data_IF_466217302108
#
_entry.id   IF_466217302108
#
_cell.length_a   1.000
_cell.length_b   1.000
_cell.length_c   1.000
_cell.angle_alpha   90.00
_cell.angle_beta   90.00
_cell.angle_gamma   90.00
#
_symmetry.space_group_name_H-M   'P 1'
#
loop_
_entity.id
_entity.type
_entity.pdbx_description
1 polymer ?
#
# COMPACT_ATOMS: atom_id res chain seq x y z
N UNK A 1 -1.38 33.99 -34.81
CA UNK A 1 -1.11 32.46 -34.86
C UNK A 1 -0.82 31.78 -33.53
N UNK A 2 -1.41 32.77 -32.52
CA UNK A 2 -1.24 32.39 -30.96
C UNK A 2 -2.25 30.77 -30.84
N UNK A 3 -3.83 31.07 -31.19
CA UNK A 3 -4.77 29.64 -31.40
C UNK A 3 -4.63 28.63 -32.01
N UNK A 4 -3.69 28.44 -32.97
CA UNK A 4 -3.84 27.01 -33.75
C UNK A 4 -2.54 26.04 -32.54
N UNK A 5 -1.21 26.95 -32.74
CA UNK A 5 -0.20 26.28 -31.44
C UNK A 5 -0.91 26.10 -30.62
N UNK A 6 -1.65 26.54 -29.73
CA UNK A 6 -2.40 26.48 -28.97
C UNK A 6 -3.27 24.64 -28.66
N UNK A 7 -3.93 24.32 -29.95
CA UNK A 7 -4.74 23.69 -30.08
C UNK A 7 -4.12 22.42 -30.54
N UNK A 8 -2.48 22.82 -31.26
CA UNK A 8 -1.78 21.38 -31.35
C UNK A 8 -1.28 21.10 -30.28
N UNK A 9 -1.11 21.79 -29.15
CA UNK A 9 -0.61 21.71 -28.12
C UNK A 9 -1.59 20.56 -27.19
N UNK A 10 -2.86 21.07 -27.47
CA UNK A 10 -4.00 20.45 -26.83
C UNK A 10 -4.07 18.66 -27.43
N UNK A 11 -3.90 18.82 -28.72
CA UNK A 11 -4.39 17.50 -29.93
C UNK A 11 -3.12 16.59 -29.36
N UNK A 12 -1.92 17.18 -28.83
CA UNK A 12 -0.91 15.94 -28.45
C UNK A 12 -1.16 15.31 -27.30
N UNK A 13 -1.35 16.47 -25.63
CA UNK A 13 -2.11 16.01 -24.93
C UNK A 13 -2.72 14.76 -24.51
N UNK A 14 -3.59 15.04 -25.51
CA UNK A 14 -4.94 14.48 -25.91
C UNK A 14 -4.52 12.64 -26.43
N UNK A 15 -3.41 13.17 -27.31
CA UNK A 15 -3.23 11.20 -27.99
C UNK A 15 -2.03 10.74 -26.67
N UNK A 16 -0.99 11.66 -26.15
CA UNK A 16 -0.51 10.80 -25.18
C UNK A 16 -1.58 10.27 -23.75
N UNK A 17 -2.40 11.32 -23.12
CA UNK A 17 -3.52 10.71 -22.41
C UNK A 17 -4.52 9.64 -22.47
N UNK A 18 -4.36 9.50 -24.02
CA UNK A 18 -5.22 8.08 -24.20
C UNK A 18 -4.53 6.93 -24.61
N UNK A 19 -2.66 7.12 -24.93
CA UNK A 19 -1.88 5.89 -25.04
C UNK A 19 -1.24 5.25 -23.44
N UNK A 20 -1.12 6.41 -22.61
CA UNK A 20 -1.31 6.01 -21.06
C UNK A 20 -2.08 5.14 -20.44
N UNK A 21 -3.65 6.06 -20.80
CA UNK A 21 -4.95 5.08 -20.01
C UNK A 21 -4.82 3.47 -21.15
N UNK A 22 -4.75 3.55 -21.79
CA UNK A 22 -5.21 2.13 -22.67
C UNK A 22 -3.91 1.36 -21.97
N UNK A 23 -2.44 1.65 -21.86
CA UNK A 23 -1.15 0.99 -21.35
C UNK A 23 -1.77 0.30 -19.52
N UNK A 24 -2.45 1.34 -19.00
CA UNK A 24 -3.00 1.22 -17.96
C UNK A 24 -4.01 0.74 -17.51
N UNK A 25 -4.81 0.63 -18.72
CA UNK A 25 -6.07 -0.33 -18.47
C UNK A 25 -5.73 -2.42 -18.89
N UNK A 26 -4.61 -2.25 -19.71
CA UNK A 26 -4.16 -3.23 -20.08
C UNK A 26 -3.36 -4.08 -19.12
N UNK A 27 -2.76 -2.99 -17.97
CA UNK A 27 -1.88 -3.63 -17.12
C UNK A 27 -2.83 -4.13 -15.79
N UNK A 28 -4.26 -3.27 -15.62
CA UNK A 28 -5.13 -3.58 -14.31
C UNK A 28 -6.12 -4.72 -15.16
N UNK A 29 -5.60 -5.31 -16.40
CA UNK A 29 -6.61 -6.38 -16.66
C UNK A 29 -5.85 -7.43 -16.43
N UNK A 30 -4.14 -7.56 -16.10
CA UNK A 30 -3.64 -8.72 -15.08
C UNK A 30 -3.75 -8.86 -13.80
N UNK A 31 -4.62 -8.38 -13.39
CA UNK A 31 -4.73 -7.69 -11.46
C UNK A 31 -3.89 -7.17 -10.86
N UNK A 32 -2.44 -6.38 -11.97
CA UNK A 32 -1.69 -5.77 -11.57
C UNK A 32 -2.01 -4.47 -10.76
N UNK A 33 -1.76 -4.11 -9.64
CA UNK A 33 -1.70 -2.82 -8.77
C UNK A 33 -0.68 -1.66 -9.91
N UNK A 34 -1.97 -0.93 -10.42
CA UNK A 34 -1.44 0.25 -11.33
C UNK A 34 -1.00 1.63 -10.80
N UNK A 35 -1.54 2.22 -9.85
CA UNK A 35 -2.01 2.89 -8.83
C UNK A 35 -1.92 3.02 -7.56
N UNK A 36 -1.78 4.54 -6.79
CA UNK A 36 -1.26 4.77 -5.37
C UNK A 36 -0.69 4.41 -4.79
N UNK A 37 -0.51 4.44 -3.22
CA UNK A 37 0.68 4.34 -2.49
C UNK A 37 1.05 1.98 -2.34
N UNK A 38 1.87 1.41 -2.58
CA UNK A 38 2.05 0.37 -2.33
C UNK A 38 1.93 0.17 -0.68
N UNK A 39 0.99 -0.72 -0.82
CA UNK A 39 0.62 -1.45 0.29
C UNK A 39 1.52 -1.85 1.49
N UNK A 40 1.44 -2.34 2.83
CA UNK A 40 2.05 -3.05 3.31
C UNK A 40 2.40 -4.32 3.33
N UNK A 41 1.68 -5.27 2.22
CA UNK A 41 1.67 -6.67 2.00
C UNK A 41 2.68 -6.50 0.85
N UNK A 42 2.66 -5.55 0.12
CA UNK A 42 3.59 -5.43 -0.87
C UNK A 42 4.94 -5.20 -0.94
N UNK A 43 5.29 -4.34 0.02
CA UNK A 43 6.74 -3.94 1.10
C UNK A 43 7.16 -4.43 1.72
N UNK A 44 6.52 -4.95 2.62
CA UNK A 44 7.21 -6.14 3.85
C UNK A 44 5.88 -6.77 4.06
N UNK A 45 5.61 -7.86 3.12
CA UNK A 45 5.03 -9.27 2.99
C UNK A 45 5.20 -10.09 4.64
N UNK A 46 6.63 -9.75 5.26
CA UNK A 46 6.85 -10.66 6.31
C UNK A 46 6.45 -9.78 7.81
N UNK A 47 6.43 -8.47 7.73
CA UNK A 47 6.12 -7.85 8.84
C UNK A 47 4.15 -8.18 8.49
N UNK A 48 3.60 -7.80 7.78
CA UNK A 48 2.09 -8.29 7.69
C UNK A 48 1.87 -9.95 7.99
N UNK A 49 2.65 -10.72 7.50
CA UNK A 49 2.61 -12.29 8.37
C UNK A 49 2.69 -12.03 9.76
N UNK A 50 3.90 -11.73 10.29
CA UNK A 50 3.89 -11.64 11.54
C UNK A 50 2.87 -10.54 12.65
N UNK A 51 2.55 -9.69 12.26
CA UNK A 51 1.46 -9.20 12.87
C UNK A 51 -0.06 -9.70 12.75
N UNK A 52 -0.07 -10.58 11.79
CA UNK A 52 -1.33 -11.29 11.74
C UNK A 52 -1.14 -12.27 12.79
N UNK A 53 0.00 -12.41 12.91
CA UNK A 53 0.49 -14.45 13.72
C UNK A 53 0.16 -13.90 14.84
N UNK A 54 0.81 -12.48 15.83
CA UNK A 54 1.18 -11.90 16.86
C UNK A 54 -1.28 -11.56 17.02
N UNK A 55 -1.52 -11.45 16.12
CA UNK A 55 -2.98 -10.60 16.62
C UNK A 55 -3.94 -11.67 16.34
N UNK A 56 -3.98 -12.94 16.24
CA UNK A 56 -4.70 -14.36 16.10
C UNK A 56 -4.75 -14.99 17.30
N UNK A 57 -3.61 -15.02 18.14
CA UNK A 57 -3.72 -15.76 19.53
C UNK A 57 -2.68 -14.79 20.91
N UNK A 58 -3.53 -14.93 21.52
CA UNK A 58 -2.48 -14.41 22.83
C UNK A 58 -2.27 -15.77 24.12
N UNK A 59 -1.44 -15.40 24.86
CA UNK A 59 -0.60 -16.70 25.55
C UNK A 59 -2.19 -16.77 26.71
N UNK A 60 -3.11 -15.79 26.79
CA UNK A 60 -3.92 -16.52 28.04
C UNK A 60 -5.36 -16.46 27.62
N UNK A 61 -5.35 -16.09 26.52
CA UNK A 61 -7.00 -16.49 25.50
C UNK A 61 -7.09 -15.06 24.59
N UNK A 62 -7.95 -15.32 23.39
CA UNK A 62 -8.40 -14.04 23.09
C UNK A 62 -7.33 -13.55 21.92
N UNK A 63 -7.56 -12.01 21.54
CA UNK A 63 -7.20 -11.72 20.42
C UNK A 63 -5.68 -10.71 21.20
N UNK A 64 -4.46 -10.21 20.70
CA UNK A 64 -4.30 -9.21 21.22
C UNK A 64 -4.73 -7.71 20.83
N UNK A 65 -4.16 -6.93 21.65
CA UNK A 65 -4.92 -5.11 21.32
C UNK A 65 -3.54 -4.64 20.14
N UNK A 66 -4.22 -3.99 19.43
CA UNK A 66 -3.73 -3.47 18.02
C UNK A 66 -1.84 -2.87 18.60
N UNK A 67 -2.25 -1.94 19.38
CA UNK A 67 -0.75 -1.87 20.97
C UNK A 67 0.20 -2.54 20.84
N UNK A 68 -0.34 -3.85 21.50
CA UNK A 68 0.63 -4.56 22.15
C UNK A 68 1.28 -5.32 20.96
N UNK A 69 0.27 -5.59 19.64
CA UNK A 69 1.02 -6.12 18.55
C UNK A 69 1.94 -5.17 17.71
N UNK A 70 1.72 -4.13 17.85
CA UNK A 70 3.20 -2.84 17.71
C UNK A 70 4.12 -2.78 18.36
N UNK A 71 3.96 -2.99 19.82
CA UNK A 71 5.44 -3.07 20.91
C UNK A 71 6.13 -4.48 20.51
N UNK A 72 5.21 -5.65 20.56
CA UNK A 72 5.77 -6.91 20.26
C UNK A 72 6.61 -7.20 18.85
N UNK A 73 6.15 -6.04 17.79
CA UNK A 73 6.50 -6.45 16.72
C UNK A 73 7.85 -5.26 16.78
N UNK A 74 7.92 -4.35 17.27
CA UNK A 74 9.13 -3.83 17.56
C UNK A 74 9.82 -4.37 18.39
N UNK A 75 9.77 -5.06 19.38
CA UNK A 75 10.86 -6.14 19.94
C UNK A 75 11.24 -7.10 19.23
N UNK A 76 10.61 -7.68 18.13
CA UNK A 76 11.23 -8.47 17.09
C UNK A 76 11.73 -7.60 16.32
N UNK A 77 12.21 -6.36 16.08
CA UNK A 77 13.15 -5.42 15.51
C UNK A 77 12.35 -4.86 14.04
N UNK A 78 10.80 -4.90 13.88
CA UNK A 78 10.10 -4.63 13.31
C UNK A 78 9.61 -3.00 12.98
N UNK A 79 10.13 -2.23 12.75
CA UNK A 79 10.37 -1.14 12.97
C UNK A 79 9.64 -0.30 11.60
N UNK A 80 9.31 0.66 12.14
CA UNK A 80 8.81 1.78 10.48
C UNK A 80 9.94 2.66 9.87
N UNK A 81 9.81 2.98 8.43
CA UNK A 81 10.82 3.67 8.04
C UNK A 81 11.76 4.61 8.89
N UNK A 82 10.91 5.49 9.76
CA UNK A 82 11.72 6.26 10.80
C UNK A 82 12.06 5.30 12.10
N UNK A 83 12.61 4.43 11.83
CA UNK A 83 13.11 3.25 13.12
C UNK A 83 12.11 3.33 14.77
N UNK A 84 11.20 3.73 14.24
CA UNK A 84 10.18 3.59 15.64
C UNK A 84 9.22 2.46 15.34
N UNK A 85 8.24 2.07 16.56
CA UNK A 85 7.22 1.11 16.56
C UNK A 85 6.03 1.13 15.59
N UNK A 86 5.69 0.62 14.99
CA UNK A 86 4.80 0.83 14.22
C UNK A 86 3.65 1.56 14.44
N UNK A 87 2.61 2.09 13.76
CA UNK A 87 1.42 3.12 14.23
C UNK A 87 0.57 2.26 13.97
N UNK A 88 -0.75 2.41 15.15
CA UNK A 88 -1.74 1.40 15.69
C UNK A 88 -2.86 0.84 13.86
N UNK A 89 -2.70 2.45 13.46
CA UNK A 89 -3.11 1.99 11.88
C UNK A 89 -2.86 1.66 11.11
N UNK A 90 -1.06 1.62 10.92
CA UNK A 90 -0.29 0.64 9.88
C UNK A 90 -1.03 -0.85 10.59
N UNK A 91 -0.49 -1.48 11.49
CA UNK A 91 -1.19 -2.56 12.54
C UNK A 91 -2.80 -3.19 11.85
N UNK A 92 -3.65 -2.26 12.37
CA UNK A 92 -5.09 -2.72 11.72
C UNK A 92 -4.71 -2.82 10.06
N UNK A 93 -4.06 -2.40 9.27
CA UNK A 93 -4.10 -2.39 8.31
C UNK A 93 -3.32 -3.46 7.61
N UNK A 94 -2.57 -3.99 7.95
CA UNK A 94 -1.51 -5.10 8.23
C UNK A 94 -2.62 -6.59 8.65
N UNK A 95 -3.57 -5.98 9.67
CA UNK A 95 -3.89 -7.07 10.86
C UNK A 95 -5.31 -6.64 9.47
N UNK A 96 -5.94 -6.26 9.04
CA UNK A 96 -7.55 -6.55 8.14
C UNK A 96 -7.17 -7.88 7.10
N UNK A 97 -8.25 -7.95 6.97
CA UNK A 97 -8.12 -8.93 5.68
C UNK A 97 -8.26 -8.42 4.46
N UNK A 98 -7.32 -8.77 3.34
CA UNK A 98 -7.00 -8.37 2.39
C UNK A 98 -7.55 -8.74 0.98
#
# INVERSE_FOLDING_TARGET
MRQIAGVFAQLEKARLESKLKAAWDRKRATGAKVEGRKSHQELRPEVVAEARRLRRARPKGGQRSLRDVAAELARLGYLNEAGKPQGVEAVRRMCAPG
#
